data_IF_765015169726
#
_entry.id   IF_765015169726
#
_cell.length_a   1.000
_cell.length_b   1.000
_cell.length_c   1.000
_cell.angle_alpha   90.00
_cell.angle_beta   90.00
_cell.angle_gamma   90.00
#
_symmetry.space_group_name_H-M   'P 1'
#
loop_
_entity.id
_entity.type
_entity.pdbx_description
1 polymer ?
#
# COMPACT_ATOMS: atom_id res chain seq x y z
N UNK A 1 -7.25 18.19 10.27
CA UNK A 1 -8.49 17.90 9.42
C UNK A 1 -7.38 16.71 9.17
N UNK A 2 -7.91 15.44 9.24
CA UNK A 2 -6.52 13.93 8.12
C UNK A 2 -7.43 13.63 6.97
N UNK A 3 -7.00 13.97 6.10
CA UNK A 3 -7.85 13.18 5.00
C UNK A 3 -7.39 11.43 4.89
N UNK A 4 -8.69 10.69 4.59
CA UNK A 4 -7.89 9.66 4.70
C UNK A 4 -8.89 8.56 3.83
N UNK A 5 -7.78 7.73 2.98
CA UNK A 5 -8.14 6.10 2.34
C UNK A 5 -8.69 5.27 3.01
N UNK A 6 -9.34 4.23 3.10
CA UNK A 6 -8.85 3.44 3.69
C UNK A 6 -9.37 1.69 3.10
N UNK A 7 -8.42 0.90 3.03
CA UNK A 7 -8.46 -0.43 1.88
C UNK A 7 -7.72 -1.50 3.13
N UNK A 8 -8.46 -2.74 2.39
CA UNK A 8 -7.49 -3.91 2.85
C UNK A 8 -6.29 -4.01 2.84
N UNK A 9 -5.78 -4.33 4.09
CA UNK A 9 -4.06 -4.19 4.20
C UNK A 9 -3.54 -2.86 3.63
N UNK A 10 -4.11 -1.64 3.62
CA UNK A 10 -3.31 -0.34 3.44
C UNK A 10 -2.62 -0.24 2.32
N UNK A 11 -3.34 -0.87 1.21
CA UNK A 11 -2.14 -0.97 -0.08
C UNK A 11 -2.47 0.35 -1.00
N UNK A 12 -1.33 0.50 -1.41
CA UNK A 12 -1.20 1.55 -2.88
C UNK A 12 -1.05 0.44 -4.30
N UNK A 13 -2.14 0.63 -4.95
CA UNK A 13 -1.35 -0.32 -6.35
C UNK A 13 -0.94 0.95 -7.13
N UNK A 14 0.10 0.77 -8.18
CA UNK A 14 -0.01 1.48 -9.22
C UNK A 14 -0.76 1.68 -9.91
N UNK A 15 -1.71 0.91 -10.84
CA UNK A 15 -3.08 0.76 -11.52
C UNK A 15 -4.70 0.90 -10.52
N UNK A 16 -4.26 1.22 -9.52
CA UNK A 16 -5.74 1.85 -8.83
C UNK A 16 -6.12 3.03 -8.48
N UNK A 17 -6.77 3.46 -9.73
CA UNK A 17 -7.68 4.65 -9.99
C UNK A 17 -7.80 5.25 -8.46
N UNK A 18 -8.66 4.34 -7.79
CA UNK A 18 -9.15 4.84 -6.20
C UNK A 18 -8.00 5.61 -5.62
N UNK A 19 -6.94 4.80 -5.45
CA UNK A 19 -6.04 4.87 -4.79
C UNK A 19 -5.83 6.20 -5.17
N UNK A 20 -4.59 6.34 -6.28
CA UNK A 20 -3.69 7.34 -7.41
C UNK A 20 -5.35 8.65 -7.32
N UNK A 21 -6.47 7.85 -7.37
CA UNK A 21 -7.22 9.55 -7.53
C UNK A 21 -7.62 10.33 -5.88
N UNK A 22 -7.32 9.76 -5.23
CA UNK A 22 -7.20 10.40 -3.47
C UNK A 22 -6.00 11.02 -3.54
N UNK A 23 -4.98 10.40 -3.59
CA UNK A 23 -3.10 10.77 -3.61
C UNK A 23 -2.70 12.37 -4.46
N UNK A 24 -3.96 12.35 -6.03
CA UNK A 24 -3.75 12.92 -6.84
C UNK A 24 -4.68 14.69 -6.19
N UNK A 25 -5.63 14.07 -5.46
CA UNK A 25 -6.30 14.95 -5.00
C UNK A 25 -6.08 15.64 -3.71
N UNK A 26 -5.51 14.89 -2.86
CA UNK A 26 -4.81 15.70 -1.94
C UNK A 26 -3.61 16.27 -1.81
N UNK A 27 -3.10 16.16 -3.02
CA UNK A 27 -1.33 16.56 -3.54
C UNK A 27 -1.71 18.03 -4.02
N UNK A 28 -2.11 17.38 -5.20
CA UNK A 28 -2.43 18.61 -6.59
C UNK A 28 -3.49 19.67 -6.23
N UNK A 29 -4.73 19.48 -5.29
CA UNK A 29 -5.57 20.07 -5.59
C UNK A 29 -5.54 21.56 -4.63
N UNK A 30 -5.82 22.73 -5.36
CA UNK A 30 -5.16 24.24 -4.79
C UNK A 30 -5.63 24.28 -3.64
N UNK A 31 -6.75 23.55 -3.03
CA UNK A 31 -7.55 23.67 -1.88
C UNK A 31 -7.37 23.03 -1.05
N UNK A 32 -6.32 21.91 -0.97
CA UNK A 32 -5.98 20.56 -0.18
C UNK A 32 -4.78 20.80 0.03
N UNK A 33 -3.67 20.79 -1.07
CA UNK A 33 -2.44 20.55 -0.89
C UNK A 33 -1.51 19.89 0.27
N UNK A 34 -1.66 18.76 0.81
CA UNK A 34 -1.12 18.13 1.79
C UNK A 34 0.56 17.89 1.69
N UNK A 35 0.98 18.43 2.68
CA UNK A 35 2.59 18.39 2.60
C UNK A 35 2.74 16.94 3.47
N UNK A 36 2.14 16.59 4.13
CA UNK A 36 2.33 14.78 4.59
C UNK A 36 1.62 14.05 4.22
N UNK A 37 1.92 12.87 3.56
CA UNK A 37 1.47 11.33 3.40
C UNK A 37 2.09 10.21 4.45
N UNK A 38 0.73 9.89 5.07
CA UNK A 38 1.65 8.25 6.29
C UNK A 38 1.04 7.41 5.74
N UNK A 39 1.36 6.33 5.38
CA UNK A 39 0.87 5.00 5.18
C UNK A 39 1.16 4.48 6.48
N UNK A 40 -0.38 4.00 7.14
CA UNK A 40 -0.38 3.40 8.40
C UNK A 40 -0.81 2.11 8.52
N UNK A 41 0.18 1.14 8.84
CA UNK A 41 -0.24 -0.14 8.73
C UNK A 41 -0.53 -0.37 10.57
N UNK A 42 -1.27 -1.85 11.05
CA UNK A 42 -1.23 -2.27 12.16
C UNK A 42 -1.11 -3.44 11.95
N UNK A 43 -1.53 -4.08 13.94
CA UNK A 43 -0.65 -5.29 14.18
C UNK A 43 -2.24 -5.30 13.90
N UNK A 44 -1.95 -7.22 13.95
CA UNK A 44 -3.10 -8.00 13.63
C UNK A 44 -4.20 -7.74 12.57
N UNK A 45 -3.54 -7.28 11.26
CA UNK A 45 -3.99 -6.51 10.01
C UNK A 45 -4.89 -8.54 9.61
N UNK A 46 -5.73 -8.33 9.19
CA UNK A 46 -6.32 -9.75 8.98
C UNK A 46 -6.56 -9.99 7.53
N UNK A 47 -5.66 -8.93 6.71
CA UNK A 47 -5.47 -8.86 5.27
C UNK A 47 -3.83 -9.13 5.18
N UNK A 48 -3.37 -9.04 6.06
CA UNK A 48 -1.68 -9.14 5.91
C UNK A 48 -1.83 -10.46 6.48
N UNK A 49 -2.61 -10.76 7.38
CA UNK A 49 -2.68 -12.21 8.14
C UNK A 49 -3.18 -13.56 6.72
N UNK A 50 -4.16 -12.89 6.29
CA UNK A 50 -4.13 -13.73 4.67
C UNK A 50 -3.57 -13.75 4.17
N UNK A 51 -2.56 -12.76 3.35
CA UNK A 51 -1.59 -12.99 2.65
C UNK A 51 -0.35 -14.16 3.51
N UNK A 52 -0.18 -13.91 4.41
CA UNK A 52 0.28 -14.90 5.16
C UNK A 52 0.30 -16.45 4.62
N UNK A 53 -0.72 -16.59 5.22
CA UNK A 53 -1.37 -17.84 4.88
C UNK A 53 -1.30 -18.44 3.64
N UNK A 54 -1.40 -17.64 2.37
CA UNK A 54 -2.03 -17.58 1.03
C UNK A 54 -0.24 -17.59 0.78
N UNK A 55 0.92 -17.46 0.91
CA UNK A 55 2.14 -17.17 0.80
C UNK A 55 2.80 -18.79 1.17
N UNK A 56 2.09 -19.57 2.11
CA UNK A 56 2.62 -20.78 2.28
C UNK A 56 2.11 -21.70 1.49
N UNK A 57 0.54 -21.45 1.18
CA UNK A 57 -0.38 -22.60 0.39
C UNK A 57 0.78 -22.69 -1.25
N UNK A 58 0.18 -23.44 -1.83
CA UNK A 58 0.34 -23.60 -3.09
C UNK A 58 0.24 -22.58 -4.22
N UNK A 59 1.22 -22.29 -5.14
CA UNK A 59 0.65 -21.68 -6.50
C UNK A 59 -0.29 -21.28 -7.28
N UNK A 60 -1.53 -21.54 -6.87
CA UNK A 60 -2.70 -21.53 -7.33
C UNK A 60 -3.04 -19.98 -7.55
N UNK A 61 -3.90 -20.22 -8.79
CA UNK A 61 -4.76 -18.53 -9.64
C UNK A 61 -5.26 -17.98 -8.27
N UNK A 62 -5.41 -16.73 -7.76
CA UNK A 62 -6.52 -16.15 -7.02
C UNK A 62 -7.89 -16.32 -7.29
N UNK A 63 -8.62 -17.24 -6.14
CA UNK A 63 -9.92 -17.68 -6.60
C UNK A 63 -11.35 -16.58 -6.06
N UNK A 64 -10.39 -15.76 -5.38
CA UNK A 64 -11.81 -14.68 -5.57
C UNK A 64 -10.68 -12.96 -5.26
N UNK A 65 -12.06 -12.19 -5.25
CA UNK A 65 -11.43 -10.96 -5.27
C UNK A 65 -10.57 -10.19 -4.18
N UNK A 66 -10.73 -11.17 -3.03
CA UNK A 66 -9.88 -10.59 -1.77
C UNK A 66 -8.35 -11.30 -1.94
N UNK A 67 -8.11 -12.94 -2.68
CA UNK A 67 -7.39 -12.89 -3.27
C UNK A 67 -6.49 -12.01 -4.12
N UNK A 68 -7.37 -11.53 -5.09
CA UNK A 68 -6.38 -10.45 -6.37
C UNK A 68 -6.21 -9.50 -5.47
N UNK A 69 -6.78 -8.80 -5.00
CA UNK A 69 -6.62 -7.80 -4.29
C UNK A 69 -4.97 -7.78 -3.99
N UNK A 70 -5.06 -8.99 -2.44
CA UNK A 70 -3.81 -9.46 -2.07
C UNK A 70 -2.81 -9.65 -2.66
N UNK A 71 -3.21 -10.34 -4.11
CA UNK A 71 -1.77 -11.18 -5.12
C UNK A 71 -0.84 -9.96 -4.64
N UNK A 72 -0.45 -8.57 -5.09
CA UNK A 72 0.96 -7.97 -4.87
C UNK A 72 1.59 -8.41 -3.69
N UNK A 73 1.01 -8.45 -2.57
CA UNK A 73 1.57 -8.77 -0.84
C UNK A 73 2.39 -9.74 -0.87
N UNK A 74 1.00 -11.13 -1.12
CA UNK A 74 0.79 -12.32 -0.92
C UNK A 74 2.37 -12.79 -1.93
N UNK A 75 2.71 -12.27 -3.09
CA UNK A 75 3.76 -12.66 -3.97
C UNK A 75 4.95 -12.22 -3.29
N UNK A 76 4.71 -11.01 -2.74
CA UNK A 76 6.01 -10.47 -2.01
C UNK A 76 6.35 -11.14 -0.74
N UNK A 77 5.24 -11.57 0.05
CA UNK A 77 5.67 -12.62 0.97
C UNK A 77 6.43 -13.87 0.88
N UNK A 78 5.95 -14.56 -0.59
CA UNK A 78 6.47 -15.68 -1.24
C UNK A 78 7.78 -15.45 -1.12
N UNK A 79 7.88 -14.61 -1.75
CA UNK A 79 9.73 -13.98 -2.77
C UNK A 79 10.25 -13.49 -1.99
N UNK A 80 9.86 -13.48 -0.46
CA UNK A 80 11.24 -13.13 0.51
C UNK A 80 10.72 -13.88 1.73
N UNK A 81 9.87 -15.30 1.79
CA UNK A 81 10.31 -15.95 2.75
C UNK A 81 9.47 -16.12 4.30
N UNK A 82 8.47 -14.63 3.88
CA UNK A 82 7.68 -14.53 5.13
C UNK A 82 6.65 -14.66 5.35
N UNK A 83 5.98 -15.81 4.87
CA UNK A 83 4.73 -16.43 4.40
C UNK A 83 4.26 -16.71 5.78
N UNK A 84 5.11 -16.85 7.25
CA UNK A 84 4.84 -17.23 8.30
C UNK A 84 5.17 -16.33 9.17
N UNK A 85 5.98 -15.08 9.29
CA UNK A 85 6.05 -14.25 9.57
C UNK A 85 5.38 -12.76 9.71
N UNK A 86 4.32 -12.81 10.15
CA UNK A 86 3.38 -12.05 10.44
C UNK A 86 3.96 -10.71 10.95
N UNK A 87 4.87 -10.48 11.60
CA UNK A 87 5.25 -9.31 12.41
C UNK A 87 5.93 -8.89 11.25
N UNK A 88 7.25 -9.58 10.27
CA UNK A 88 7.81 -8.72 9.85
C UNK A 88 7.24 -8.54 8.52
N UNK A 89 6.44 -9.38 8.03
CA UNK A 89 5.19 -8.86 6.76
C UNK A 89 4.73 -7.85 7.15
N UNK A 90 3.98 -7.10 7.82
CA UNK A 90 3.08 -6.21 8.48
C UNK A 90 3.97 -4.95 8.45
N UNK A 91 5.61 -4.86 8.95
CA UNK A 91 6.44 -3.74 8.27
C UNK A 91 6.65 -3.93 7.33
N UNK A 92 7.40 -4.87 6.53
CA UNK A 92 7.26 -5.02 5.34
C UNK A 92 6.27 -4.35 4.20
N UNK A 93 4.88 -4.61 4.69
CA UNK A 93 3.96 -3.81 4.12
C UNK A 93 3.79 -2.90 3.92
N UNK A 94 3.87 -2.30 5.00
CA UNK A 94 4.41 -0.69 5.07
C UNK A 94 5.26 0.17 4.02
N UNK A 95 6.21 -0.15 4.34
CA UNK A 95 7.33 -0.30 3.61
C UNK A 95 6.83 0.15 2.28
N UNK A 96 6.46 -1.41 1.44
CA UNK A 96 6.51 -1.23 0.16
C UNK A 96 5.17 -0.19 -0.11
N UNK A 97 4.48 -0.12 0.65
CA UNK A 97 3.05 0.89 -0.11
C UNK A 97 4.13 2.51 -0.44
N UNK A 98 4.75 2.57 0.88
CA UNK A 98 5.52 4.07 1.20
C UNK A 98 6.19 3.56 -0.26
N UNK A 99 7.18 2.99 -0.63
CA UNK A 99 7.50 2.96 -2.47
C UNK A 99 6.65 2.88 -3.25
N UNK A 100 5.62 2.50 -3.22
CA UNK A 100 4.81 2.75 -4.23
C UNK A 100 4.14 4.08 -4.22
N UNK A 101 3.85 4.62 -3.68
CA UNK A 101 3.55 6.32 -3.22
C UNK A 101 4.75 6.99 -4.21
N UNK A 102 6.11 6.51 -3.73
CA UNK A 102 7.62 7.48 -3.58
C UNK A 102 7.26 7.25 -5.14
N UNK A 103 6.90 6.49 -5.79
CA UNK A 103 7.05 6.51 -7.25
C UNK A 103 5.76 6.64 -8.02
N UNK A 104 4.71 7.01 -7.21
CA UNK A 104 3.94 7.64 -8.01
C UNK A 104 4.25 8.84 -8.50
N UNK A 105 3.59 8.79 -10.05
CA UNK A 105 3.54 10.21 -11.00
C UNK A 105 3.35 11.24 -10.33
N UNK A 106 1.93 10.87 -9.39
CA UNK A 106 1.86 12.24 -8.60
C UNK A 106 2.77 12.81 -7.85
N UNK A 107 3.57 12.06 -7.31
CA UNK A 107 4.68 12.69 -6.67
C UNK A 107 6.06 12.93 -6.94
N UNK A 108 6.21 12.35 -8.28
CA UNK A 108 7.13 12.50 -9.33
C UNK A 108 6.78 14.20 -9.94
N UNK A 109 5.92 14.50 -10.21
CA UNK A 109 5.44 15.86 -10.43
C UNK A 109 5.15 16.42 -9.18
N UNK A 110 4.58 16.89 -8.46
CA UNK A 110 4.72 17.49 -7.33
C UNK A 110 6.16 17.90 -6.57
N UNK A 111 6.91 16.96 -6.74
CA UNK A 111 7.99 17.15 -6.24
C UNK A 111 9.03 18.13 -6.78
N UNK A 112 8.84 18.65 -8.24
CA UNK A 112 9.51 18.85 -9.19
C UNK A 112 8.88 20.69 -8.81
N UNK A 113 7.61 20.85 -7.93
CA UNK A 113 7.14 22.12 -7.29
C UNK A 113 7.80 22.39 -6.10
N UNK A 114 7.25 21.31 -4.70
CA UNK A 114 7.01 21.74 -3.20
C UNK A 114 7.79 20.45 -3.03
N UNK A 115 8.05 20.25 -1.14
CA UNK A 115 8.43 19.37 -0.49
C UNK A 115 7.09 18.73 0.16
N UNK A 116 7.28 17.45 -0.20
CA UNK A 116 5.85 16.84 -0.17
C UNK A 116 6.87 15.65 0.92
N UNK A 117 6.39 15.02 1.88
CA UNK A 117 6.99 13.74 2.86
C UNK A 117 5.87 12.73 2.96
N UNK A 118 6.85 10.97 2.42
CA UNK A 118 5.69 10.10 2.88
C UNK A 118 6.10 9.25 3.96
N UNK A 119 5.72 9.21 4.58
CA UNK A 119 5.73 8.29 6.30
C UNK A 119 4.92 7.21 6.18
N UNK A 120 5.70 5.70 6.79
CA UNK A 120 5.13 4.68 6.97
C UNK A 120 6.39 3.86 7.88
#
# INVERSE_FOLDING_TARGET
MIFTHRNIANQFHADDGNAISVLSYAVENPKMRVDHIIVVGHTRCGGVEACCKAAQADDSPPANALQRWLAPLTEFARNNGLGGDLSALLEANVRMQVDNVLKSEVLEREWGIRDVHVHG
#
